data_IF_730128773191
#
_entry.id   IF_730128773191
#
_cell.length_a   1.000
_cell.length_b   1.000
_cell.length_c   1.000
_cell.angle_alpha   90.00
_cell.angle_beta   90.00
_cell.angle_gamma   90.00
#
_symmetry.space_group_name_H-M   'P 1'
#
loop_
_entity.id
_entity.type
_entity.pdbx_description
1 polymer ?
#
# COMPACT_ATOMS: atom_id res chain seq x y z
N UNK A 1 -31.83 -17.29 73.20
CA UNK A 1 -31.52 -18.03 72.04
C UNK A 1 -30.56 -17.48 71.24
N UNK A 2 -29.72 -18.30 70.90
CA UNK A 2 -27.84 -17.54 70.52
C UNK A 2 -28.52 -17.21 68.87
N UNK A 3 -27.96 -15.81 68.35
CA UNK A 3 -26.73 -16.52 67.55
C UNK A 3 -25.28 -14.80 67.37
N UNK A 4 -24.03 -15.62 67.46
CA UNK A 4 -23.30 -14.56 67.51
C UNK A 4 -22.70 -13.70 66.12
N UNK A 5 -22.48 -12.41 66.02
CA UNK A 5 -21.15 -12.12 65.77
C UNK A 5 -20.59 -12.30 64.22
N UNK A 6 -20.71 -11.03 63.31
CA UNK A 6 -18.65 -10.72 63.22
C UNK A 6 -18.95 -9.57 62.48
N UNK A 7 -18.25 -7.93 63.14
CA UNK A 7 -17.71 -6.76 62.65
C UNK A 7 -16.28 -6.62 62.65
N UNK A 8 -15.84 -6.72 61.71
CA UNK A 8 -14.04 -6.50 61.76
C UNK A 8 -14.16 -5.19 61.04
N UNK A 9 -13.41 -4.01 61.43
CA UNK A 9 -12.64 -2.95 61.18
C UNK A 9 -11.35 -3.17 59.95
N UNK A 10 -11.46 -3.20 59.10
CA UNK A 10 -9.91 -2.32 58.68
C UNK A 10 -9.93 -0.81 58.03
N UNK A 11 -8.74 -0.24 58.54
CA UNK A 11 -8.78 1.04 58.68
C UNK A 11 -8.42 2.28 57.66
N UNK A 12 -8.76 3.53 57.38
CA UNK A 12 -8.42 4.09 55.56
C UNK A 12 -7.07 3.79 55.12
N UNK A 13 -7.35 4.22 53.96
CA UNK A 13 -6.01 4.58 53.37
C UNK A 13 -6.57 5.71 52.38
N UNK A 14 -5.26 6.59 51.78
CA UNK A 14 -5.43 7.91 52.19
C UNK A 14 -5.08 8.13 50.11
N UNK A 15 -5.57 9.36 50.04
CA UNK A 15 -5.55 9.58 48.61
C UNK A 15 -4.26 10.01 48.26
N UNK A 16 -4.04 9.58 47.00
CA UNK A 16 -2.84 10.56 46.37
C UNK A 16 -3.37 10.88 45.02
N UNK A 17 -3.76 11.84 44.39
CA UNK A 17 -4.21 12.66 43.21
C UNK A 17 -2.96 12.84 42.54
N UNK A 18 -2.57 12.70 41.91
CA UNK A 18 -1.65 13.25 40.23
C UNK A 18 -0.65 12.81 39.53
N UNK A 19 -0.45 12.71 38.82
CA UNK A 19 0.85 12.65 37.87
C UNK A 19 0.55 11.36 36.83
N UNK A 20 -0.49 11.35 35.91
CA UNK A 20 -0.57 11.13 34.44
C UNK A 20 0.77 11.33 33.92
N UNK A 21 1.08 10.06 33.08
CA UNK A 21 2.06 10.33 32.20
C UNK A 21 2.76 9.19 31.11
N UNK A 22 1.30 9.06 30.71
CA UNK A 22 1.36 7.93 29.57
C UNK A 22 1.89 8.45 28.08
N UNK A 23 2.77 8.11 27.65
CA UNK A 23 2.83 7.77 26.11
C UNK A 23 2.92 8.84 24.99
N UNK A 24 4.05 9.54 25.28
CA UNK A 24 4.47 9.95 24.11
C UNK A 24 6.00 9.23 23.57
N UNK A 25 5.36 8.41 22.83
CA UNK A 25 6.32 7.73 21.34
C UNK A 25 6.42 8.45 19.95
N UNK A 26 7.47 9.33 20.59
CA UNK A 26 8.03 9.76 18.92
C UNK A 26 8.03 8.82 17.70
N UNK A 27 7.27 8.95 17.02
CA UNK A 27 7.35 8.66 15.50
C UNK A 27 7.94 9.20 14.65
N UNK A 28 9.39 9.37 15.03
CA UNK A 28 10.06 9.75 13.46
C UNK A 28 10.19 8.82 12.90
N UNK A 29 9.59 9.36 11.44
CA UNK A 29 9.20 8.72 10.10
C UNK A 29 10.98 8.48 9.33
N UNK A 30 11.51 7.81 9.65
CA UNK A 30 13.00 7.11 8.52
C UNK A 30 12.15 7.61 7.40
N UNK A 31 13.51 8.29 6.68
CA UNK A 31 13.71 8.33 5.28
C UNK A 31 13.71 6.75 5.04
N UNK A 32 12.96 6.31 4.07
CA UNK A 32 12.72 5.10 3.75
C UNK A 32 13.76 5.22 2.80
N UNK A 33 14.64 5.48 2.23
CA UNK A 33 15.20 4.85 1.38
C UNK A 33 15.43 3.73 0.42
N UNK A 34 15.09 3.68 -0.50
CA UNK A 34 15.16 2.43 -1.92
C UNK A 34 15.65 1.28 -1.48
N UNK A 35 15.54 0.39 -0.46
CA UNK A 35 16.10 -0.91 0.01
C UNK A 35 14.59 -2.02 -0.09
N UNK A 36 13.87 -1.86 -0.41
CA UNK A 36 12.59 -2.75 -0.44
C UNK A 36 12.66 -3.26 -1.64
N UNK A 37 13.04 -4.07 -2.28
CA UNK A 37 13.99 -4.47 -3.90
C UNK A 37 14.89 -5.81 -2.93
N UNK A 38 15.58 -5.55 -2.35
CA UNK A 38 17.09 -6.28 -1.83
C UNK A 38 16.27 -7.30 -0.66
N UNK A 39 16.13 -8.91 -1.63
CA UNK A 39 16.36 -9.91 -0.88
C UNK A 39 17.90 -10.38 -0.71
N UNK A 40 17.73 -10.52 0.38
CA UNK A 40 19.37 -10.58 1.38
C UNK A 40 19.92 -12.24 1.34
N UNK A 41 18.71 -13.24 0.75
CA UNK A 41 19.28 -14.21 0.38
C UNK A 41 19.46 -14.74 -1.14
N UNK A 42 19.66 -14.35 -1.67
CA UNK A 42 19.79 -14.11 -2.96
C UNK A 42 21.00 -13.74 -3.55
N UNK A 43 21.56 -14.58 -3.12
CA UNK A 43 23.35 -14.24 -3.99
C UNK A 43 23.80 -14.45 -5.43
N UNK A 44 22.42 -15.10 -6.12
CA UNK A 44 22.54 -15.06 -7.65
C UNK A 44 22.18 -13.80 -7.58
N UNK A 45 22.86 -12.38 -8.33
CA UNK A 45 22.48 -11.52 -8.94
C UNK A 45 23.22 -10.15 -8.81
N UNK A 46 24.17 -10.03 -7.87
CA UNK A 46 24.71 -8.72 -7.18
C UNK A 46 26.05 -8.31 -8.25
N UNK A 47 25.39 -6.84 -9.22
CA UNK A 47 26.67 -6.82 -10.12
C UNK A 47 27.76 -6.82 -9.39
N UNK A 48 29.22 -7.17 -9.73
CA UNK A 48 30.69 -6.90 -9.14
C UNK A 48 31.39 -5.70 -9.68
N UNK A 49 32.19 -5.11 -8.79
CA UNK A 49 32.67 -4.22 -9.29
C UNK A 49 33.50 -4.33 -10.42
N UNK A 50 34.08 -5.39 -10.75
CA UNK A 50 34.11 -5.81 -12.11
C UNK A 50 33.38 -5.84 -12.90
N UNK A 51 31.76 -6.11 -13.07
CA UNK A 51 30.86 -6.08 -13.58
C UNK A 51 30.18 -4.87 -14.28
N UNK A 52 30.52 -3.44 -13.16
CA UNK A 52 30.19 -2.47 -13.14
C UNK A 52 31.38 -1.67 -14.80
N UNK A 53 32.24 -2.18 -14.11
CA UNK A 53 33.59 -2.02 -15.17
C UNK A 53 33.21 -2.24 -16.65
N UNK A 54 33.29 -2.86 -16.73
CA UNK A 54 32.54 -4.21 -18.09
C UNK A 54 31.85 -3.61 -19.32
N UNK A 55 30.69 -2.75 -18.19
CA UNK A 55 28.89 -2.38 -18.55
C UNK A 55 29.34 -1.04 -19.10
N UNK A 56 30.75 -0.45 -19.15
CA UNK A 56 30.62 0.93 -19.29
C UNK A 56 31.24 0.79 -20.97
N UNK A 57 31.29 -0.49 -21.31
CA UNK A 57 31.90 -0.59 -23.08
C UNK A 57 30.57 -1.24 -23.32
N UNK A 58 30.33 -1.43 -24.68
CA UNK A 58 29.04 -1.75 -25.33
C UNK A 58 29.36 -3.63 -25.54
N UNK A 59 31.06 -3.66 -25.83
CA UNK A 59 31.48 -5.58 -25.61
C UNK A 59 31.17 -5.61 -24.62
N UNK A 60 31.51 -5.12 -23.41
CA UNK A 60 31.43 -5.82 -21.71
C UNK A 60 29.91 -5.99 -21.37
N UNK A 61 29.31 -4.91 -21.59
CA UNK A 61 27.70 -5.12 -21.94
C UNK A 61 27.26 -7.24 -22.30
N UNK A 62 28.08 -6.87 -23.76
CA UNK A 62 27.12 -7.99 -24.23
C UNK A 62 28.18 -9.20 -24.04
N UNK A 63 29.21 -9.69 -23.46
CA UNK A 63 29.90 -10.26 -22.94
C UNK A 63 29.04 -10.49 -21.76
N UNK A 64 28.56 -9.82 -20.54
CA UNK A 64 28.10 -10.17 -19.72
C UNK A 64 27.41 -10.72 -19.59
N UNK A 65 26.02 -10.15 -20.60
CA UNK A 65 24.87 -10.81 -20.70
C UNK A 65 25.18 -12.27 -21.56
N UNK A 66 25.99 -12.40 -21.97
CA UNK A 66 26.17 -14.15 -22.49
C UNK A 66 26.88 -14.68 -21.30
N UNK A 67 27.86 -14.22 -20.69
CA UNK A 67 28.36 -15.01 -19.28
C UNK A 67 27.45 -15.18 -18.27
N UNK A 68 26.50 -14.81 -18.32
CA UNK A 68 25.07 -15.25 -17.49
C UNK A 68 23.95 -15.50 -17.70
N UNK A 69 24.54 -15.92 -19.33
CA UNK A 69 23.08 -16.50 -20.27
C UNK A 69 21.85 -15.83 -20.36
N UNK A 70 22.00 -14.59 -19.95
CA UNK A 70 20.76 -14.01 -19.48
C UNK A 70 19.88 -13.70 -21.13
N UNK A 71 19.19 -13.82 -21.66
CA UNK A 71 17.60 -13.49 -22.64
C UNK A 71 17.32 -12.12 -23.11
N UNK A 72 18.79 -11.53 -23.70
CA UNK A 72 18.57 -9.97 -23.78
C UNK A 72 17.45 -9.40 -24.58
N UNK A 73 16.26 -10.12 -25.21
CA UNK A 73 14.62 -9.51 -25.41
C UNK A 73 14.32 -9.41 -24.27
N UNK A 74 14.79 -10.05 -23.17
CA UNK A 74 13.97 -9.99 -21.99
C UNK A 74 14.16 -8.90 -20.91
N UNK A 75 15.46 -8.41 -21.24
CA UNK A 75 16.45 -7.05 -20.57
C UNK A 75 15.69 -6.01 -20.90
N UNK A 76 15.74 -6.10 -22.39
CA UNK A 76 15.48 -5.04 -23.61
C UNK A 76 13.31 -4.96 -23.36
N UNK A 77 13.14 -5.90 -22.93
CA UNK A 77 10.94 -5.53 -23.09
C UNK A 77 11.03 -5.46 -21.98
N UNK A 78 11.89 -5.76 -20.29
CA UNK A 78 12.05 -5.00 -19.18
C UNK A 78 11.86 -3.40 -19.33
N UNK A 79 13.39 -3.12 -19.71
CA UNK A 79 13.90 -1.47 -19.94
C UNK A 79 12.43 -0.52 -20.64
N UNK A 80 11.92 -1.39 -21.70
CA UNK A 80 10.80 -0.89 -22.03
C UNK A 80 9.46 -0.38 -21.58
N UNK A 81 8.98 -1.40 -20.76
CA UNK A 81 8.09 -1.34 -19.66
C UNK A 81 8.02 -0.03 -18.56
N UNK A 82 9.31 -0.09 -18.25
CA UNK A 82 10.36 0.92 -17.01
C UNK A 82 9.97 2.34 -17.42
N UNK A 83 10.34 2.53 -18.87
CA UNK A 83 10.85 3.49 -19.74
C UNK A 83 8.76 4.50 -19.75
N UNK A 84 8.57 3.07 -20.07
CA UNK A 84 6.77 3.66 -20.49
C UNK A 84 5.80 3.73 -19.42
N UNK A 85 6.44 3.01 -18.22
CA UNK A 85 5.26 3.27 -16.57
C UNK A 85 6.05 4.36 -16.35
N UNK A 86 7.07 5.07 -16.11
CA UNK A 86 7.47 6.28 -16.16
C UNK A 86 6.93 7.50 -16.35
N UNK A 87 6.63 7.01 -18.16
CA UNK A 87 5.51 8.35 -18.82
C UNK A 87 4.29 8.09 -18.42
N UNK A 88 3.99 7.10 -18.29
CA UNK A 88 2.33 7.27 -17.87
C UNK A 88 2.06 7.65 -16.27
N UNK A 89 2.91 7.36 -15.75
CA UNK A 89 3.01 7.85 -14.27
C UNK A 89 3.11 9.26 -14.07
N UNK A 90 3.71 10.44 -15.02
CA UNK A 90 4.04 11.59 -15.16
C UNK A 90 2.25 12.07 -15.92
N UNK A 91 2.00 11.15 -16.43
CA UNK A 91 0.87 11.76 -17.35
C UNK A 91 -0.54 11.60 -16.08
N UNK A 92 -0.70 10.47 -14.76
CA UNK A 92 -1.55 10.43 -13.93
C UNK A 92 -1.35 11.44 -12.71
N UNK A 93 -0.02 12.03 -12.71
CA UNK A 93 0.08 13.22 -11.97
C UNK A 93 -0.52 14.43 -12.74
N UNK A 94 -0.49 14.59 -14.09
CA UNK A 94 -1.37 15.48 -14.53
C UNK A 94 -2.67 15.89 -14.39
N UNK A 95 -3.27 14.22 -14.48
CA UNK A 95 -4.65 13.91 -14.31
C UNK A 95 -4.88 13.88 -12.89
N UNK A 96 -4.21 13.42 -11.91
CA UNK A 96 -4.23 13.93 -10.51
C UNK A 96 -4.43 15.46 -10.10
N UNK A 97 -3.29 16.85 -10.73
CA UNK A 97 -3.85 17.78 -10.36
C UNK A 97 -4.70 18.19 -11.28
N UNK A 98 -5.39 18.12 -12.40
CA UNK A 98 -6.73 18.24 -13.02
C UNK A 98 -7.57 17.90 -12.29
N UNK A 99 -8.18 17.06 -11.67
CA UNK A 99 -9.19 16.24 -10.98
C UNK A 99 -9.12 17.46 -9.59
N UNK A 100 -7.86 17.70 -9.38
CA UNK A 100 -8.39 18.60 -7.62
C UNK A 100 -8.22 19.70 -8.32
N UNK A 101 -7.87 20.13 -9.43
CA UNK A 101 -8.11 21.84 -9.59
C UNK A 101 -9.84 22.01 -10.10
N UNK A 102 -10.61 20.84 -11.05
CA UNK A 102 -11.47 21.08 -11.05
C UNK A 102 -12.87 20.88 -10.60
N UNK A 103 -12.00 20.12 -9.21
CA UNK A 103 -13.25 19.38 -8.35
C UNK A 103 -14.35 18.09 -8.46
N UNK A 104 -13.17 17.31 -10.15
CA UNK A 104 -13.89 16.17 -10.37
C UNK A 104 -13.45 15.02 -9.67
N UNK A 105 -14.35 13.89 -9.29
CA UNK A 105 -14.48 12.45 -9.24
C UNK A 105 -14.40 11.51 -9.54
N UNK A 106 -13.54 10.78 -9.38
CA UNK A 106 -12.82 9.73 -10.24
C UNK A 106 -12.75 8.23 -9.27
N UNK A 107 -13.85 7.82 -9.44
CA UNK A 107 -13.76 6.15 -8.96
C UNK A 107 -13.11 5.12 -10.35
N UNK A 108 -12.32 4.14 -9.95
CA UNK A 108 -11.03 3.78 -10.60
C UNK A 108 -11.91 2.16 -9.86
N UNK A 109 -12.01 1.12 -10.92
CA UNK A 109 -12.61 -0.34 -10.22
C UNK A 109 -11.97 -1.34 -11.04
N UNK A 110 -10.96 -2.09 -10.19
CA UNK A 110 -10.18 -3.25 -10.44
C UNK A 110 -11.08 -4.44 -10.01
N UNK A 111 -11.36 -5.07 -10.85
CA UNK A 111 -11.92 -6.52 -11.06
C UNK A 111 -10.99 -7.65 -11.96
N UNK A 112 -11.20 -8.84 -11.60
CA UNK A 112 -10.46 -9.84 -12.07
C UNK A 112 -10.51 -10.99 -10.91
N UNK A 113 -9.74 -12.21 -11.36
CA UNK A 113 -9.68 -13.42 -10.83
C UNK A 113 -8.63 -13.20 -9.95
N UNK A 114 -8.89 -14.43 -8.73
CA UNK A 114 -7.49 -14.43 -7.82
C UNK A 114 -6.24 -14.70 -8.52
N UNK A 115 -5.17 -13.93 -8.07
CA UNK A 115 -3.72 -13.70 -8.24
C UNK A 115 -3.53 -13.26 -10.04
N UNK A 116 -4.65 -12.01 -10.37
CA UNK A 116 -4.86 -11.79 -11.86
C UNK A 116 -3.80 -10.60 -11.79
N UNK A 117 -3.09 -10.09 -10.47
CA UNK A 117 -2.48 -9.06 -10.55
C UNK A 117 -2.60 -7.70 -10.12
N UNK A 118 -4.28 -7.54 -9.60
CA UNK A 118 -4.64 -6.32 -9.22
C UNK A 118 -3.89 -5.27 -8.24
N UNK A 119 -3.64 -5.65 -7.07
CA UNK A 119 -2.86 -5.08 -6.25
C UNK A 119 -1.28 -4.48 -6.56
N UNK A 120 -0.68 -5.56 -7.76
CA UNK A 120 0.49 -4.70 -8.34
C UNK A 120 0.11 -3.83 -9.32
N UNK A 121 -0.99 -3.94 -10.39
CA UNK A 121 -1.44 -2.89 -11.22
C UNK A 121 -1.98 -1.58 -9.86
N UNK A 122 -2.41 -1.50 -8.92
CA UNK A 122 -2.80 -0.85 -7.98
C UNK A 122 -1.79 0.03 -7.26
N UNK A 123 -1.00 -0.69 -7.30
CA UNK A 123 0.48 -0.43 -6.50
C UNK A 123 1.48 0.31 -7.59
N UNK A 124 0.95 0.04 -8.95
CA UNK A 124 2.28 0.88 -9.92
C UNK A 124 1.16 2.60 -10.59
N UNK A 125 0.00 2.46 -10.15
CA UNK A 125 -0.54 3.69 -10.44
C UNK A 125 -0.36 4.81 -9.60
N UNK A 126 -0.50 4.06 -8.27
CA UNK A 126 -0.53 5.28 -7.04
C UNK A 126 1.24 5.52 -6.77
N UNK A 127 2.07 4.93 -7.13
CA UNK A 127 3.36 5.18 -6.85
C UNK A 127 3.91 6.29 -6.61
N UNK A 128 3.20 7.58 -7.67
CA UNK A 128 3.88 8.79 -7.56
C UNK A 128 2.90 9.42 -7.28
N UNK A 129 1.33 9.21 -6.76
CA UNK A 129 0.09 10.16 -6.65
C UNK A 129 0.83 10.86 -5.41
N UNK A 130 0.20 11.75 -5.17
CA UNK A 130 0.03 12.14 -3.96
C UNK A 130 -0.90 12.48 -2.88
N UNK A 131 -1.15 11.44 -1.61
CA UNK A 131 -1.31 10.68 -1.06
C UNK A 131 -2.61 11.47 -0.07
N UNK A 132 -2.74 12.54 -0.31
CA UNK A 132 -3.76 13.65 0.18
C UNK A 132 -5.20 13.51 -0.64
N UNK A 133 -5.33 13.41 -1.74
CA UNK A 133 -6.41 13.30 -2.81
C UNK A 133 -6.43 12.38 -3.77
N UNK A 134 -5.96 11.19 -2.83
CA UNK A 134 -6.04 9.81 -3.13
C UNK A 134 -6.36 8.47 -2.04
N UNK A 135 -7.61 7.60 -2.78
CA UNK A 135 -7.64 6.73 -1.85
C UNK A 135 -7.76 4.96 -2.45
N UNK A 136 -6.83 3.71 -1.16
CA UNK A 136 -7.55 2.60 -2.00
C UNK A 136 -8.50 2.28 -0.83
N UNK A 137 -9.31 1.46 -1.86
CA UNK A 137 -10.42 1.30 -0.80
C UNK A 137 -9.89 -0.68 -1.00
N UNK A 138 -9.88 -1.43 0.03
CA UNK A 138 -10.37 -2.84 -0.02
C UNK A 138 -10.92 -3.57 1.17
N UNK A 139 -12.06 -3.19 0.93
CA UNK A 139 -13.49 -4.14 1.86
C UNK A 139 -12.99 -5.26 2.20
N UNK A 140 -13.08 -5.67 3.24
CA UNK A 140 -12.97 -6.74 3.72
C UNK A 140 -14.45 -7.59 3.68
N UNK A 141 -14.58 -8.75 3.97
CA UNK A 141 -15.94 -9.13 4.22
C UNK A 141 -16.74 -8.50 4.87
N UNK A 142 -18.23 -8.26 4.20
CA UNK A 142 -19.41 -7.66 5.44
C UNK A 142 -19.33 -7.96 6.68
N UNK A 143 -19.48 -7.59 7.17
CA UNK A 143 -19.90 -7.57 9.02
C UNK A 143 -21.13 -7.98 9.43
N UNK A 144 -21.93 -8.81 10.04
CA UNK A 144 -23.28 -9.03 10.80
C UNK A 144 -24.05 -8.14 10.06
N UNK A 145 -24.09 -6.48 10.76
CA UNK A 145 -24.29 -5.67 10.80
C UNK A 145 -24.79 -4.86 9.49
N UNK A 146 -23.44 -5.20 8.61
CA UNK A 146 -23.29 -5.18 7.16
C UNK A 146 -23.80 -5.55 5.98
N UNK A 147 -24.19 -6.99 6.65
CA UNK A 147 -24.45 -7.75 6.10
C UNK A 147 -26.36 -7.83 6.01
N UNK A 148 -26.99 -7.34 7.34
CA UNK A 148 -28.82 -6.56 7.14
C UNK A 148 -28.72 -5.52 6.54
N UNK A 149 -27.38 -4.97 6.37
CA UNK A 149 -27.72 -3.44 5.43
C UNK A 149 -28.27 -3.60 4.26
N UNK A 150 -28.53 -2.38 3.19
CA UNK A 150 -28.58 -2.36 1.63
C UNK A 150 -27.11 -2.48 1.42
N UNK A 151 -26.95 -3.87 0.60
CA UNK A 151 -25.64 -3.43 0.28
C UNK A 151 -24.74 -3.01 0.05
N UNK A 152 -24.87 -1.49 -1.21
CA UNK A 152 -24.49 -0.41 -1.56
C UNK A 152 -24.14 0.21 -0.47
N UNK A 153 -24.89 0.18 1.00
CA UNK A 153 -24.32 1.47 1.42
C UNK A 153 -22.66 1.44 2.05
N UNK A 154 -22.31 0.31 2.35
CA UNK A 154 -20.88 0.32 2.22
C UNK A 154 -19.97 0.63 1.59
N UNK A 155 -20.53 0.54 0.12
CA UNK A 155 -19.67 1.11 -0.90
C UNK A 155 -19.58 2.91 -1.18
N UNK A 156 -20.98 3.46 -1.41
CA UNK A 156 -21.25 4.51 -1.34
C UNK A 156 -19.96 5.39 -0.22
N UNK A 157 -20.53 5.07 1.02
CA UNK A 157 -19.95 5.76 1.87
C UNK A 157 -18.41 5.59 1.36
N UNK A 158 -17.44 5.27 0.23
CA UNK A 158 -16.15 5.15 0.05
C UNK A 158 -15.71 5.77 -1.47
N UNK A 159 -17.36 6.04 -2.09
CA UNK A 159 -16.76 6.95 -2.74
C UNK A 159 -16.14 8.55 -2.95
N UNK A 160 -15.44 8.99 -4.00
CA UNK A 160 -14.72 9.94 -4.37
C UNK A 160 -15.12 11.42 -3.81
N UNK A 161 -14.54 12.01 -2.99
CA UNK A 161 -14.95 13.15 -2.63
C UNK A 161 -14.78 14.34 -3.57
N UNK A 162 -15.31 15.57 -3.50
CA UNK A 162 -14.61 16.43 -4.71
C UNK A 162 -13.08 16.77 -4.57
N UNK A 163 -12.48 16.49 -5.86
CA UNK A 163 -10.54 16.44 -6.19
C UNK A 163 -9.78 14.78 -5.85
N UNK A 164 -11.18 14.00 -5.16
CA UNK A 164 -10.49 13.09 -5.18
C UNK A 164 -10.25 12.06 -6.55
N UNK A 165 -9.29 10.84 -6.24
CA UNK A 165 -8.90 9.31 -7.23
C UNK A 165 -9.39 8.51 -5.80
N UNK A 166 -10.65 7.36 -6.23
CA UNK A 166 -10.59 6.40 -5.04
C UNK A 166 -10.41 5.27 -6.37
N UNK A 167 -9.84 4.16 -5.84
CA UNK A 167 -9.39 2.76 -6.62
C UNK A 167 -9.75 2.03 -5.41
N UNK A 168 -10.91 1.13 -6.18
CA UNK A 168 -11.36 -0.17 -5.14
C UNK A 168 -10.92 -1.04 -5.95
N UNK A 169 -9.96 -2.27 -4.81
CA UNK A 169 -9.88 -3.20 -5.30
C UNK A 169 -10.81 -4.13 -4.49
N UNK A 170 -11.51 -4.72 -5.91
CA UNK A 170 -13.14 -5.46 -5.67
C UNK A 170 -14.11 -4.42 -5.57
N UNK A 171 -15.01 -4.61 -5.87
CA UNK A 171 -16.06 -3.37 -5.67
C UNK A 171 -17.56 -4.36 -5.34
N UNK A 172 -18.97 -3.50 -5.94
CA UNK A 172 -19.66 -3.91 -5.80
C UNK A 172 -20.07 -5.00 -6.98
N UNK A 173 -19.18 -5.53 -7.23
CA UNK A 173 -19.53 -6.43 -9.16
C UNK A 173 -19.29 -7.78 -8.21
N UNK A 174 -18.65 -7.80 -6.88
CA UNK A 174 -18.88 -8.86 -6.11
C UNK A 174 -19.77 -9.62 -5.96
N UNK A 175 -21.07 -9.02 -6.28
CA UNK A 175 -22.59 -10.05 -5.99
C UNK A 175 -22.57 -10.22 -7.27
N UNK A 176 -22.22 -10.12 -8.12
CA UNK A 176 -22.47 -10.42 -10.05
C UNK A 176 -21.56 -11.55 -9.96
N UNK A 177 -20.54 -11.89 -9.44
CA UNK A 177 -19.26 -12.58 -10.05
C UNK A 177 -19.09 -13.62 -9.45
N UNK A 178 -19.82 -13.74 -8.27
CA UNK A 178 -19.67 -14.89 -7.08
C UNK A 178 -21.13 -15.64 -6.90
#
# INVERSE_FOLDING_TARGET
MANKSKKTRSKPATDKTSGGANGAENHRLSLVTDSAVFDPQAEEGVLTEKDVRLLNTRNGLVQLLKSRKIKLNRVLDNLHYENELVQLQIELIKLQRWVQETNRRVAVILEGRDAAGKGGTIRRFVEHLNPRAMRIVALPKPSEMESGQWYFQRYVKQLPNAGEIVFFDRSWYNRAVV
#
